data_IF_922095912914
#
_entry.id   IF_922095912914
#
_cell.length_a   1.000
_cell.length_b   1.000
_cell.length_c   1.000
_cell.angle_alpha   90.00
_cell.angle_beta   90.00
_cell.angle_gamma   90.00
#
_symmetry.space_group_name_H-M   'P 1'
#
loop_
_entity.id
_entity.type
_entity.pdbx_description
1 polymer ?
#
# COMPACT_ATOMS: atom_id res chain seq x y z
N UNK A 1 9.66 -3.92 2.99
CA UNK A 1 9.84 -4.25 4.09
C UNK A 1 8.44 -5.70 4.34
N UNK A 2 7.63 -5.69 3.53
CA UNK A 2 6.35 -6.70 3.94
C UNK A 2 6.79 -8.06 2.95
N UNK A 3 7.85 -8.14 2.13
CA UNK A 3 8.39 -9.56 1.71
C UNK A 3 9.01 -10.30 2.95
N UNK A 4 9.41 -8.88 3.58
CA UNK A 4 10.84 -9.27 5.16
C UNK A 4 9.62 -10.29 6.14
N UNK A 5 8.74 -9.44 6.77
CA UNK A 5 7.46 -10.26 7.83
C UNK A 5 6.89 -11.78 6.73
N UNK A 6 6.57 -11.59 5.50
CA UNK A 6 6.07 -12.98 5.17
C UNK A 6 6.87 -13.72 5.25
N UNK A 7 8.38 -14.31 4.56
CA UNK A 7 9.79 -14.41 4.90
C UNK A 7 9.72 -14.73 6.25
N UNK A 8 9.70 -14.07 6.93
CA UNK A 8 10.08 -14.35 8.22
C UNK A 8 8.89 -15.40 9.14
N UNK A 9 7.80 -15.32 8.98
CA UNK A 9 6.81 -15.84 9.49
C UNK A 9 7.17 -17.10 8.16
N UNK A 10 6.84 -17.24 7.73
CA UNK A 10 7.53 -18.81 6.96
C UNK A 10 8.41 -19.03 7.60
N UNK A 11 9.33 -18.65 7.84
CA UNK A 11 10.94 -19.11 8.36
C UNK A 11 10.98 -19.45 10.09
N UNK A 12 9.87 -18.63 10.19
CA UNK A 12 9.53 -19.44 11.89
C UNK A 12 8.64 -20.73 11.95
N UNK A 13 7.55 -20.94 11.35
CA UNK A 13 6.73 -21.99 10.84
C UNK A 13 7.91 -22.65 10.32
N UNK A 14 8.37 -22.71 9.53
CA UNK A 14 9.86 -23.99 9.20
C UNK A 14 10.76 -24.34 10.54
N UNK A 15 10.73 -23.37 11.19
CA UNK A 15 11.66 -23.63 12.24
C UNK A 15 11.36 -24.52 13.42
N UNK A 16 9.91 -23.94 13.47
CA UNK A 16 9.09 -24.54 14.69
C UNK A 16 8.73 -26.20 14.15
N UNK A 17 8.76 -26.74 12.99
CA UNK A 17 8.84 -27.74 12.08
C UNK A 17 10.11 -28.56 12.68
N UNK A 18 10.91 -27.19 12.47
CA UNK A 18 12.17 -28.26 12.29
C UNK A 18 12.89 -28.90 13.99
N UNK A 19 12.68 -28.12 14.78
CA UNK A 19 12.78 -28.09 16.20
C UNK A 19 11.66 -29.46 16.71
N UNK A 20 10.59 -29.55 16.27
CA UNK A 20 9.27 -30.46 16.17
C UNK A 20 9.76 -31.92 16.29
N UNK A 21 10.32 -31.87 14.82
CA UNK A 21 11.04 -33.26 14.19
C UNK A 21 12.52 -33.59 14.99
N UNK A 22 12.78 -32.76 15.18
CA UNK A 22 14.74 -33.02 15.86
C UNK A 22 13.98 -33.35 17.11
N UNK A 23 13.24 -32.63 18.07
CA UNK A 23 12.79 -33.31 19.57
C UNK A 23 12.19 -34.65 19.27
N UNK A 24 11.04 -34.86 18.29
CA UNK A 24 10.85 -36.33 18.19
C UNK A 24 12.00 -37.50 17.91
N UNK A 25 13.38 -37.04 17.29
CA UNK A 25 13.88 -38.24 17.19
C UNK A 25 14.95 -38.08 18.46
N UNK A 26 15.12 -36.74 19.12
CA UNK A 26 15.92 -37.16 20.22
C UNK A 26 15.59 -37.67 21.18
N UNK A 27 14.14 -37.82 21.77
CA UNK A 27 13.44 -38.53 22.49
C UNK A 27 13.31 -39.76 22.37
N UNK A 28 13.24 -40.24 21.24
CA UNK A 28 12.97 -41.75 21.00
C UNK A 28 11.74 -41.90 20.88
N UNK A 29 10.93 -40.72 20.47
CA UNK A 29 9.38 -40.81 20.19
C UNK A 29 9.07 -41.78 19.11
N UNK A 30 8.51 -43.00 19.02
CA UNK A 30 8.82 -43.66 17.25
C UNK A 30 7.03 -42.91 17.17
N UNK A 31 7.36 -42.16 16.30
CA UNK A 31 5.95 -40.95 15.76
C UNK A 31 5.99 -41.10 14.91
N UNK A 32 4.54 -42.51 14.14
CA UNK A 32 4.72 -42.98 13.11
C UNK A 32 4.91 -41.78 11.66
N UNK A 33 4.84 -42.48 10.77
CA UNK A 33 5.60 -41.46 9.37
C UNK A 33 4.29 -40.38 9.23
N UNK A 34 3.14 -40.99 9.49
CA UNK A 34 2.18 -40.56 8.84
C UNK A 34 1.60 -39.33 9.42
N UNK A 35 1.88 -38.89 10.48
CA UNK A 35 2.01 -37.93 11.56
C UNK A 35 2.80 -36.42 11.00
N UNK A 36 3.96 -37.05 10.65
CA UNK A 36 4.79 -35.83 10.20
C UNK A 36 4.93 -35.70 8.83
N UNK A 37 4.03 -36.07 7.78
CA UNK A 37 3.50 -35.99 6.80
C UNK A 37 2.06 -34.76 6.87
N UNK A 38 0.92 -35.68 7.94
CA UNK A 38 0.08 -34.86 8.03
C UNK A 38 0.78 -33.57 8.89
N UNK A 39 1.21 -33.25 9.24
CA UNK A 39 1.83 -32.06 10.23
C UNK A 39 2.82 -30.96 8.99
N UNK A 40 3.41 -31.71 8.46
CA UNK A 40 4.42 -31.02 6.92
C UNK A 40 2.96 -30.44 5.96
N UNK A 41 2.29 -31.47 5.61
CA UNK A 41 0.86 -30.69 4.94
C UNK A 41 0.19 -29.83 5.22
N UNK A 42 -0.11 -29.89 6.69
CA UNK A 42 -0.74 -28.79 7.22
C UNK A 42 0.33 -27.43 7.56
N UNK A 43 1.25 -27.63 8.14
CA UNK A 43 2.60 -26.25 7.62
C UNK A 43 2.10 -25.81 6.02
N UNK A 44 2.37 -26.54 5.31
CA UNK A 44 2.40 -26.18 3.89
C UNK A 44 0.91 -25.27 3.62
N UNK A 45 -0.35 -25.93 4.00
CA UNK A 45 -1.52 -25.72 3.67
C UNK A 45 -1.74 -23.98 4.04
N UNK A 46 -1.01 -24.04 5.56
CA UNK A 46 -1.21 -22.47 6.49
C UNK A 46 -0.13 -21.60 5.50
N UNK A 47 0.93 -22.14 5.03
CA UNK A 47 1.84 -21.20 4.39
C UNK A 47 1.21 -20.72 3.09
N UNK A 48 0.50 -21.88 2.27
CA UNK A 48 0.05 -21.23 0.89
C UNK A 48 -1.47 -20.35 1.04
N UNK A 49 -2.33 -20.62 2.31
CA UNK A 49 -3.58 -19.77 2.63
C UNK A 49 -3.19 -18.12 3.06
N UNK A 50 -1.38 -18.22 3.67
CA UNK A 50 -1.39 -16.75 4.47
C UNK A 50 -0.78 -16.12 3.13
N UNK A 51 -0.33 -16.47 2.05
CA UNK A 51 0.58 -16.27 0.88
C UNK A 51 -0.51 -15.73 -0.20
N UNK A 52 -1.79 -15.84 0.04
CA UNK A 52 -3.27 -15.66 -1.08
C UNK A 52 -2.75 -13.90 -1.24
N UNK A 53 -2.72 -13.43 -2.23
CA UNK A 53 -3.13 -12.43 -2.55
C UNK A 53 -3.90 -11.57 -1.85
N UNK A 54 -4.43 -10.30 -1.25
CA UNK A 54 -5.69 -10.01 -1.48
C UNK A 54 -6.37 -9.32 -2.72
N UNK A 55 -7.61 -9.70 -2.22
CA UNK A 55 -8.48 -9.50 -3.63
C UNK A 55 -8.88 -7.83 -3.18
N UNK A 56 -9.43 -6.91 -4.06
CA UNK A 56 -9.72 -5.17 -4.37
C UNK A 56 -10.62 -5.47 -4.80
N UNK A 57 -11.77 -5.28 -4.36
CA UNK A 57 -13.25 -4.55 -5.25
C UNK A 57 -13.46 -3.44 -6.04
N UNK A 58 -13.30 -3.24 -6.72
CA UNK A 58 -12.73 -1.48 -7.44
C UNK A 58 -14.43 -1.47 -8.46
N UNK A 59 -14.79 -0.28 -7.92
CA UNK A 59 -15.89 0.29 -9.31
C UNK A 59 -15.12 1.51 -9.57
N UNK A 60 -15.45 1.04 -11.02
CA UNK A 60 -14.99 2.16 -12.12
C UNK A 60 -16.34 3.36 -12.29
N UNK A 61 -16.52 4.45 -12.17
CA UNK A 61 -17.15 5.58 -12.52
C UNK A 61 -17.25 6.37 -13.68
N UNK A 62 -16.19 5.97 -14.49
CA UNK A 62 -16.30 6.35 -15.77
C UNK A 62 -16.25 5.23 -16.76
N UNK A 63 -16.89 5.31 -18.03
CA UNK A 63 -16.62 4.20 -18.98
C UNK A 63 -15.74 4.02 -19.32
N UNK A 64 -15.14 3.09 -19.88
CA UNK A 64 -13.82 3.39 -21.19
C UNK A 64 -12.50 3.46 -20.49
N UNK A 65 -12.41 3.92 -18.74
CA UNK A 65 -11.33 3.60 -18.67
C UNK A 65 -10.71 2.35 -18.53
N UNK A 66 -9.25 2.22 -19.22
CA UNK A 66 -8.66 1.38 -18.61
C UNK A 66 -8.47 0.44 -17.12
N UNK A 67 -8.63 -0.90 -17.38
CA UNK A 67 -8.67 -1.40 -16.05
C UNK A 67 -7.33 -1.01 -14.95
N UNK A 68 -7.77 -1.48 -13.71
CA UNK A 68 -6.37 -1.50 -13.26
C UNK A 68 -5.13 -2.31 -12.73
N UNK A 69 -4.18 -2.13 -13.45
CA UNK A 69 -3.52 -3.44 -13.73
C UNK A 69 -2.10 -3.38 -13.01
N UNK A 70 -1.53 -4.34 -11.97
CA UNK A 70 -0.01 -4.56 -11.68
C UNK A 70 0.85 -4.56 -12.82
N UNK A 71 1.97 -3.39 -13.28
CA UNK A 71 2.68 -4.00 -13.98
C UNK A 71 4.10 -4.70 -13.39
N UNK A 72 4.76 -5.45 -13.87
CA UNK A 72 5.68 -6.53 -13.53
C UNK A 72 7.23 -6.10 -12.87
N UNK A 73 7.22 -4.10 -13.46
CA UNK A 73 7.65 -3.39 -13.03
C UNK A 73 7.71 -2.49 -12.03
N UNK A 74 8.30 -2.36 -11.07
CA UNK A 74 7.62 -1.11 -9.72
C UNK A 74 6.68 -2.01 -8.74
N UNK A 75 6.61 -1.35 -7.56
CA UNK A 75 4.99 -1.61 -6.78
C UNK A 75 4.30 -0.81 -6.68
N UNK A 76 4.11 0.11 -7.32
CA UNK A 76 3.03 1.26 -7.79
C UNK A 76 2.00 0.83 -9.16
N UNK A 77 0.44 0.98 -8.65
CA UNK A 77 -0.33 0.97 -10.06
C UNK A 77 -0.47 2.29 -10.20
N UNK A 78 -0.49 2.25 -11.63
CA UNK A 78 -1.24 3.68 -11.98
C UNK A 78 -2.70 4.19 -12.12
N UNK A 79 -2.67 5.51 -11.53
CA UNK A 79 -3.84 5.94 -12.18
C UNK A 79 -4.34 6.73 -13.11
N UNK A 80 -5.36 6.73 -13.89
CA UNK A 80 -5.91 7.50 -14.78
C UNK A 80 -6.66 8.44 -14.40
N UNK A 81 -6.40 9.94 -15.06
CA UNK A 81 -7.68 10.81 -15.52
C UNK A 81 -8.83 10.59 -16.07
N UNK A 82 -9.76 10.70 -14.82
CA UNK A 82 -11.13 9.66 -15.39
C UNK A 82 -12.17 11.27 -16.13
N UNK A 83 -11.89 12.29 -16.13
CA UNK A 83 -12.09 13.53 -17.04
C UNK A 83 -10.91 13.84 -17.92
N UNK A 84 -11.32 14.92 -19.06
CA UNK A 84 -10.41 15.72 -19.90
C UNK A 84 -10.85 17.28 -19.14
N UNK A 85 -9.98 17.76 -18.97
CA UNK A 85 -9.64 19.12 -18.05
C UNK A 85 -8.73 20.06 -19.16
N UNK A 86 -9.25 21.31 -19.26
CA UNK A 86 -8.09 22.81 -19.17
C UNK A 86 -7.86 23.28 -18.19
N UNK A 87 -6.73 23.61 -17.62
CA UNK A 87 -6.18 24.09 -16.80
C UNK A 87 -5.41 25.72 -17.04
N UNK A 88 -5.35 26.80 -16.51
CA UNK A 88 -4.75 27.79 -16.60
C UNK A 88 -3.26 28.19 -15.59
N UNK A 89 -2.62 28.36 -15.63
CA UNK A 89 -1.01 28.49 -14.50
C UNK A 89 -1.66 28.99 -13.32
N UNK A 90 -1.66 28.47 -12.36
CA UNK A 90 -2.17 28.33 -10.79
C UNK A 90 -3.74 27.71 -10.74
N UNK A 91 -4.29 27.29 -11.57
CA UNK A 91 -5.66 26.79 -10.97
C UNK A 91 -5.23 25.49 -10.40
N UNK A 92 -6.14 25.52 -9.36
CA UNK A 92 -6.77 24.43 -8.16
C UNK A 92 -7.53 23.68 -9.04
N UNK A 93 -7.57 22.54 -9.33
CA UNK A 93 -8.85 21.62 -9.35
C UNK A 93 -8.69 20.24 -9.34
N UNK A 94 -9.73 19.37 -8.69
CA UNK A 94 -9.94 18.09 -8.48
C UNK A 94 -10.22 17.09 -9.55
N UNK A 95 -9.15 16.56 -10.21
CA UNK A 95 -9.35 15.84 -11.08
C UNK A 95 -10.15 14.59 -10.76
N UNK A 96 -10.82 13.90 -11.36
CA UNK A 96 -11.32 12.77 -11.44
C UNK A 96 -10.73 11.84 -11.61
N UNK A 97 -10.57 10.50 -10.59
CA UNK A 97 -9.85 9.34 -11.01
C UNK A 97 -10.43 8.31 -11.53
N UNK A 98 -11.69 8.65 -11.54
CA UNK A 98 -12.59 7.53 -12.20
C UNK A 98 -13.01 5.90 -11.39
N UNK A 99 -12.30 5.96 -10.46
CA UNK A 99 -12.03 4.34 -9.79
C UNK A 99 -12.32 5.22 -7.83
N UNK A 100 -13.10 4.03 -7.73
CA UNK A 100 -13.44 3.64 -5.66
C UNK A 100 -12.72 2.26 -5.48
N UNK A 101 -12.68 2.13 -4.26
CA UNK A 101 -12.20 0.50 -3.84
C UNK A 101 -12.56 0.46 -2.84
N UNK A 102 -12.93 -0.89 -2.55
CA UNK A 102 -13.17 -1.20 -0.87
C UNK A 102 -11.91 -1.91 -0.65
N UNK A 103 -11.22 -1.28 0.33
CA UNK A 103 -9.98 -1.43 0.92
C UNK A 103 -9.97 -2.56 1.92
N UNK A 104 -8.95 -3.82 2.08
CA UNK A 104 -9.55 -4.80 3.56
C UNK A 104 -9.23 -3.87 4.51
N UNK A 105 -10.04 -4.58 5.63
CA UNK A 105 -10.15 -3.92 7.11
C UNK A 105 -8.27 -3.52 7.67
N UNK A 106 -7.75 -2.80 8.25
CA UNK A 106 -6.25 -2.36 8.64
C UNK A 106 -5.92 -1.99 7.07
N UNK A 107 -6.42 -1.38 6.02
CA UNK A 107 -5.14 -1.05 4.89
C UNK A 107 -5.79 0.50 4.62
N UNK A 108 -4.90 1.24 4.23
CA UNK A 108 -5.25 2.19 3.44
C UNK A 108 -4.56 2.36 1.85
N UNK A 109 -5.17 3.40 1.80
CA UNK A 109 -4.06 3.51 -0.26
C UNK A 109 -3.44 4.68 0.19
N UNK A 110 -1.88 5.33 -0.37
CA UNK A 110 -1.57 6.15 -0.53
C UNK A 110 -1.95 6.38 -2.23
N UNK A 111 -1.58 7.74 -2.69
CA UNK A 111 -1.56 8.19 -3.84
C UNK A 111 -1.27 9.62 -4.49
N UNK A 112 -0.08 9.31 -4.97
CA UNK A 112 0.89 10.26 -5.38
C UNK A 112 1.03 10.54 -6.63
N UNK A 113 1.87 11.33 -7.63
CA UNK A 113 1.83 12.00 -8.63
C UNK A 113 3.13 10.88 -9.20
N UNK A 114 3.08 10.62 -10.55
CA UNK A 114 4.09 9.79 -10.98
C UNK A 114 5.05 10.59 -11.20
N UNK A 115 6.51 9.99 -11.04
CA UNK A 115 7.92 11.27 -11.32
C UNK A 115 7.27 12.32 -12.57
N UNK A 116 6.81 11.64 -13.46
CA UNK A 116 6.94 12.35 -14.71
C UNK A 116 5.84 13.14 -14.58
N UNK A 117 4.65 13.31 -13.85
CA UNK A 117 3.45 14.12 -14.09
C UNK A 117 3.45 15.44 -13.95
N UNK A 118 4.66 16.61 -13.10
CA UNK A 118 4.64 17.46 -13.32
C UNK A 118 5.60 18.50 -14.96
N UNK A 119 6.38 17.24 -15.60
CA UNK A 119 6.74 17.65 -16.64
C UNK A 119 5.92 17.25 -17.47
N UNK A 120 5.48 16.19 -17.81
CA UNK A 120 4.21 16.05 -18.83
C UNK A 120 3.10 16.52 -19.31
N UNK A 121 2.74 17.02 -17.84
CA UNK A 121 1.00 17.85 -17.74
C UNK A 121 1.21 19.01 -17.34
N UNK A 122 2.18 19.24 -16.33
CA UNK A 122 2.32 20.64 -15.96
C UNK A 122 1.41 21.33 -14.27
N UNK A 123 1.18 19.51 -13.96
CA UNK A 123 0.29 19.74 -12.38
C UNK A 123 0.81 19.49 -11.64
N UNK A 124 1.25 19.71 -10.35
CA UNK A 124 1.74 19.27 -8.74
C UNK A 124 0.28 18.85 -7.93
N UNK A 125 0.68 17.89 -7.21
CA UNK A 125 -0.35 17.54 -5.92
C UNK A 125 -0.06 18.50 -5.39
N UNK A 126 -1.48 19.27 -4.54
CA UNK A 126 -1.76 20.26 -4.22
C UNK A 126 -2.00 20.04 -2.41
N UNK A 127 -1.80 18.82 -1.99
CA UNK A 127 -1.81 18.11 -0.50
C UNK A 127 -0.53 17.45 -0.61
N UNK A 128 0.23 17.52 -0.99
CA UNK A 128 1.66 16.88 -0.93
C UNK A 128 1.19 15.19 -1.47
N UNK A 129 0.07 14.20 -0.53
CA UNK A 129 -0.35 12.76 -0.78
C UNK A 129 -1.54 12.88 -0.12
N UNK A 130 -2.09 11.61 -1.51
CA UNK A 130 -3.79 11.72 -1.32
C UNK A 130 -3.44 10.43 0.00
N UNK A 131 -4.06 10.12 1.21
CA UNK A 131 -4.37 9.12 1.92
C UNK A 131 -6.22 8.70 2.06
N UNK A 132 -6.18 7.34 1.92
CA UNK A 132 -7.61 6.62 1.37
C UNK A 132 -7.87 6.11 2.43
N UNK A 133 -8.70 6.28 3.24
CA UNK A 133 -8.98 5.42 4.75
C UNK A 133 -9.77 4.55 3.91
N UNK A 134 -9.67 3.19 4.74
CA UNK A 134 -10.88 1.72 4.35
C UNK A 134 -12.23 1.92 4.51
N UNK A 135 -12.56 2.76 4.84
CA UNK A 135 -13.72 3.41 5.18
C UNK A 135 -14.52 4.16 4.06
N UNK A 136 -13.55 5.07 3.13
CA UNK A 136 -13.82 5.65 2.53
C UNK A 136 -14.22 4.78 1.02
N UNK A 137 -15.42 3.91 0.81
CA UNK A 137 -15.44 3.01 0.08
C UNK A 137 -17.08 3.07 -0.15
N UNK A 138 -17.81 4.04 0.14
CA UNK A 138 -19.31 4.19 -0.41
C UNK A 138 -19.64 4.23 -2.21
N UNK A 139 -20.76 3.96 -2.31
CA UNK A 139 -20.69 4.10 -3.61
C UNK A 139 -20.77 5.50 -4.52
N UNK A 140 -20.75 6.29 -3.60
CA UNK A 140 -20.12 7.57 -4.48
C UNK A 140 -18.33 8.56 -4.02
N UNK A 141 -17.87 7.50 -3.18
CA UNK A 141 -16.43 7.60 -2.88
C UNK A 141 -15.73 7.30 -4.39
N UNK A 142 -15.63 8.08 -4.81
CA UNK A 142 -14.74 8.66 -6.49
C UNK A 142 -13.11 8.76 -5.94
N UNK A 143 -11.94 8.56 -5.94
CA UNK A 143 -10.97 9.20 -5.88
C UNK A 143 -10.87 10.42 -6.38
N UNK A 144 -10.04 11.15 -6.06
CA UNK A 144 -10.03 12.21 -6.88
C UNK A 144 -8.15 12.92 -6.83
N UNK A 145 -7.65 13.65 -7.48
CA UNK A 145 -6.58 13.69 -7.58
C UNK A 145 -6.46 15.91 -7.65
N UNK A 146 -6.20 16.15 -6.77
CA UNK A 146 -6.00 17.57 -5.94
C UNK A 146 -5.04 18.36 -6.92
N UNK A 147 -4.72 18.86 -7.66
CA UNK A 147 -4.06 19.68 -8.48
C UNK A 147 -3.80 21.09 -8.48
N UNK A 148 -2.54 21.59 -8.76
CA UNK A 148 -2.18 22.60 -8.97
C UNK A 148 -1.56 22.66 -10.51
N UNK A 149 -2.07 23.57 -11.51
CA UNK A 149 -1.36 23.49 -12.87
C UNK A 149 0.21 24.94 -12.30
N UNK A 150 1.04 24.40 -13.08
CA UNK A 150 2.34 25.31 -12.84
C UNK A 150 2.40 26.27 -14.16
N UNK A 151 1.65 25.46 -15.01
CA UNK A 151 1.26 26.00 -16.71
C UNK A 151 0.26 25.76 -17.19
N UNK A 152 -0.19 26.76 -17.95
CA UNK A 152 -1.31 26.15 -18.82
C UNK A 152 -1.02 24.67 -19.49
N UNK A 153 -2.38 24.31 -19.11
CA UNK A 153 -2.31 22.34 -19.56
C UNK A 153 -3.60 21.69 -19.94
N UNK A 154 -3.50 21.06 -20.66
CA UNK A 154 -4.80 19.96 -20.40
C UNK A 154 -4.05 18.75 -20.52
N UNK A 155 -4.98 17.71 -19.51
CA UNK A 155 -5.41 16.63 -18.92
C UNK A 155 -6.20 16.28 -19.77
N UNK A 156 -5.82 14.90 -20.29
CA UNK A 156 -7.04 14.05 -21.47
C UNK A 156 -7.29 12.84 -20.59
N UNK A 157 -9.10 12.52 -20.29
CA UNK A 157 -9.19 11.10 -19.94
C UNK A 157 -8.07 10.08 -20.30
N UNK A 158 -7.74 9.63 -19.58
CA UNK A 158 -6.74 8.24 -19.38
C UNK A 158 -5.59 8.68 -19.81
N UNK A 159 -5.17 9.76 -19.52
CA UNK A 159 -3.51 10.03 -18.88
C UNK A 159 -3.25 9.47 -17.22
N UNK A 160 -1.97 8.99 -17.49
CA UNK A 160 -1.41 8.49 -16.07
C UNK A 160 -1.03 9.14 -15.24
N UNK A 161 -1.50 9.81 -14.31
CA UNK A 161 -1.49 11.02 -13.84
C UNK A 161 -0.88 10.98 -12.16
N UNK A 162 -1.25 9.97 -12.21
CA UNK A 162 -0.74 9.76 -10.47
C UNK A 162 -0.78 7.67 -10.30
N UNK A 163 -0.26 7.37 -9.01
CA UNK A 163 0.06 6.25 -9.13
C UNK A 163 -0.69 5.93 -7.25
N UNK A 164 -0.86 4.91 -7.08
CA UNK A 164 -0.93 4.04 -5.57
C UNK A 164 -0.45 3.03 -5.60
N UNK A 165 -0.59 2.77 -3.95
CA UNK A 165 -0.50 1.24 -3.52
C UNK A 165 -0.90 0.93 -2.18
N UNK A 166 -1.15 -0.20 -1.79
CA UNK A 166 -2.04 -0.39 -0.29
C UNK A 166 -0.90 -0.75 0.45
N UNK A 167 -1.34 -0.40 1.67
CA UNK A 167 -0.36 -0.18 2.77
C UNK A 167 -1.58 -0.82 3.86
N UNK A 168 -0.64 -1.06 5.29
CA UNK A 168 -1.56 -1.66 6.63
C UNK A 168 -1.33 -0.25 6.91
N UNK A 169 -2.52 0.00 7.77
CA UNK A 169 -2.52 1.28 7.91
C UNK A 169 -1.74 1.58 9.75
N UNK A 170 -2.28 2.24 10.35
CA UNK A 170 -0.95 2.35 11.29
C UNK A 170 -1.62 1.24 12.56
N UNK A 171 -1.43 1.26 13.47
CA UNK A 171 -1.35 0.04 14.13
C UNK A 171 -1.98 0.46 15.52
N UNK A 172 -3.01 -0.06 16.35
CA UNK A 172 -3.64 0.91 17.50
C UNK A 172 -2.76 1.20 18.57
N UNK A 173 -2.91 2.47 18.63
CA UNK A 173 -1.90 3.51 19.53
C UNK A 173 -3.09 4.03 20.81
N UNK A 174 -1.64 3.94 22.25
CA UNK A 174 -2.56 4.54 23.07
C UNK A 174 -1.36 6.10 23.39
N UNK A 175 -2.27 7.06 23.75
CA UNK A 175 -0.94 8.05 24.35
C UNK A 175 -1.48 8.97 25.59
N UNK A 176 -0.02 8.68 26.30
CA UNK A 176 -0.37 8.74 28.07
C UNK A 176 0.37 10.18 28.03
N UNK A 177 0.05 10.94 28.25
CA UNK A 177 0.93 12.52 28.66
C UNK A 177 1.50 12.31 29.70
N UNK A 178 2.47 13.01 29.35
CA UNK A 178 3.86 13.15 30.27
C UNK A 178 4.53 14.38 30.32
N UNK A 179 5.04 14.70 31.44
CA UNK A 179 5.10 16.29 31.73
C UNK A 179 7.34 16.16 31.35
N UNK A 180 7.00 14.88 31.09
CA UNK A 180 9.30 14.78 30.64
C UNK A 180 9.04 13.97 29.88
N UNK A 181 10.20 13.53 28.57
CA UNK A 181 10.32 12.63 27.97
C UNK A 181 11.26 11.76 28.60
N UNK A 182 11.93 11.95 29.42
CA UNK A 182 13.36 11.48 30.06
C UNK A 182 14.36 11.42 28.93
N UNK A 183 14.44 12.11 28.03
CA UNK A 183 15.40 11.90 26.41
C UNK A 183 16.37 13.18 26.17
N UNK A 184 17.66 13.22 25.95
CA UNK A 184 18.42 14.40 25.43
C UNK A 184 18.14 14.47 24.41
N UNK A 185 17.85 16.22 24.11
CA UNK A 185 17.31 16.86 22.75
C UNK A 185 18.60 16.39 21.87
N UNK A 186 17.95 15.65 20.86
CA UNK A 186 19.16 15.10 19.53
C UNK A 186 19.00 16.74 18.69
N UNK A 187 18.69 17.62 18.86
CA UNK A 187 18.36 18.68 18.03
C UNK A 187 17.43 18.72 16.92
N UNK A 188 17.33 19.23 16.05
CA UNK A 188 16.57 19.15 15.20
C UNK A 188 16.94 20.38 13.70
N UNK A 189 15.99 20.33 12.74
CA UNK A 189 16.64 21.26 11.41
C UNK A 189 17.63 22.50 11.42
N UNK A 190 18.68 21.66 10.83
CA UNK A 190 20.26 22.32 10.24
C UNK A 190 20.80 21.76 11.81
N UNK A 191 20.50 21.09 12.88
CA UNK A 191 21.57 21.10 13.92
C UNK A 191 22.71 20.02 13.84
N UNK A 192 22.84 19.36 12.35
CA UNK A 192 24.08 18.85 11.74
C UNK A 192 24.79 19.81 10.83
N UNK A 193 24.57 21.31 10.77
CA UNK A 193 25.09 21.70 9.80
C UNK A 193 24.65 21.91 8.33
N UNK A 194 25.26 22.87 7.33
CA UNK A 194 25.45 23.28 6.72
C UNK A 194 26.54 22.15 5.39
N UNK A 195 27.45 21.63 5.70
CA UNK A 195 28.63 21.17 5.54
C UNK A 195 28.85 20.35 6.16
#
# INVERSE_FOLDING_TARGET
MEKSYKSLANLMVYAVAAVAMAYAVITDLTVPLWYVIVFIAAVFAVSMFCNRGKRIRVKYFVKGLEPLEKISVGDWIDLRAGETVSLKKGDYYLIRLGVGMILPAGWEALVLPRSSTPQNFGIVVANSMGVIDNDYCGDGDEWRFPAIAVRDTTIRKGDRIAQFRIMENQPKLYFDTVSNLKANNRGGIGSTGKR
#
